data_IF_968449838573
#
_entry.id   IF_968449838573
#
_cell.length_a   1.000
_cell.length_b   1.000
_cell.length_c   1.000
_cell.angle_alpha   90.00
_cell.angle_beta   90.00
_cell.angle_gamma   90.00
#
_symmetry.space_group_name_H-M   'P 1'
#
loop_
_entity.id
_entity.type
_entity.pdbx_description
1 polymer ?
#
# COMPACT_ATOMS: atom_id res chain seq x y z
N UNK A 1 -32.30 -9.30 21.77
CA UNK A 1 -31.45 -8.01 21.26
C UNK A 1 -30.98 -8.89 19.61
N UNK A 2 -31.53 -8.44 18.32
CA UNK A 2 -31.25 -8.77 17.66
C UNK A 2 -29.59 -8.46 16.85
N UNK A 3 -28.79 -9.89 16.32
CA UNK A 3 -27.57 -9.34 15.76
C UNK A 3 -27.59 -8.58 14.61
N UNK A 4 -27.09 -7.30 14.22
CA UNK A 4 -27.16 -6.39 13.19
C UNK A 4 -26.47 -7.46 12.05
N UNK A 5 -27.39 -7.95 11.30
CA UNK A 5 -26.91 -8.15 10.23
C UNK A 5 -25.80 -7.22 9.25
N UNK A 6 -24.73 -7.95 9.34
CA UNK A 6 -23.30 -6.45 8.29
C UNK A 6 -23.80 -7.10 7.23
N UNK A 7 -24.55 -6.17 6.49
CA UNK A 7 -24.41 -6.95 4.79
C UNK A 7 -22.82 -6.34 4.13
N UNK A 8 -22.50 -7.39 3.16
CA UNK A 8 -21.01 -7.38 2.45
C UNK A 8 -20.98 -5.80 1.87
N UNK A 9 -20.15 -5.36 3.28
CA UNK A 9 -19.81 -4.17 3.04
C UNK A 9 -19.20 -3.91 1.22
N UNK A 10 -19.56 -3.08 0.26
CA UNK A 10 -18.59 -3.00 -1.10
C UNK A 10 -17.22 -2.40 -0.74
N UNK A 11 -16.59 -3.55 -0.37
CA UNK A 11 -15.12 -3.27 -0.71
C UNK A 11 -14.47 -2.64 -2.30
N UNK A 12 -14.67 -1.41 -1.47
CA UNK A 12 -14.55 -0.66 -2.12
C UNK A 12 -13.38 -0.63 -2.96
N UNK A 13 -13.18 -0.40 -4.60
CA UNK A 13 -12.80 -0.45 -5.75
C UNK A 13 -10.98 -1.18 -5.41
N UNK A 14 -10.70 -2.27 -5.20
CA UNK A 14 -9.31 -2.60 -5.23
C UNK A 14 -8.91 -1.89 -5.90
N UNK A 15 -7.83 -1.16 -5.39
CA UNK A 15 -7.00 -0.24 -6.82
C UNK A 15 -6.14 -1.06 -7.66
N UNK A 16 -6.15 -1.20 -9.01
CA UNK A 16 -5.26 -2.10 -9.54
C UNK A 16 -4.22 -1.29 -9.61
N UNK A 17 -3.02 -1.43 -8.55
CA UNK A 17 -1.47 -0.91 -8.64
C UNK A 17 -1.06 -2.12 -9.27
N UNK A 18 -0.41 -1.16 -10.76
CA UNK A 18 0.79 -2.14 -11.37
C UNK A 18 2.22 -2.21 -10.75
N UNK A 19 2.61 -3.65 -10.79
CA UNK A 19 3.72 -4.51 -10.49
C UNK A 19 5.10 -3.17 -10.52
N UNK A 20 5.24 -2.31 -11.68
CA UNK A 20 6.03 -1.52 -11.78
C UNK A 20 6.25 -0.87 -10.92
N UNK A 21 5.15 0.18 -10.53
CA UNK A 21 5.03 1.13 -9.90
C UNK A 21 5.24 0.83 -8.34
N UNK A 22 4.95 -0.36 -8.10
CA UNK A 22 5.64 -0.81 -6.80
C UNK A 22 6.88 -0.90 -6.66
N UNK A 23 7.65 -1.34 -7.45
CA UNK A 23 9.13 -1.49 -7.64
C UNK A 23 9.74 -0.59 -7.53
N UNK A 24 8.91 0.96 -8.56
CA UNK A 24 9.39 2.44 -8.44
C UNK A 24 8.96 2.90 -6.77
N UNK A 25 8.53 3.02 -6.58
CA UNK A 25 7.73 3.42 -5.49
C UNK A 25 8.65 2.60 -4.14
N UNK A 26 9.04 1.54 -3.87
CA UNK A 26 10.00 0.90 -3.25
C UNK A 26 11.39 1.46 -3.58
N UNK A 27 11.74 1.57 -4.70
CA UNK A 27 13.21 2.24 -5.02
C UNK A 27 13.36 3.76 -4.62
N UNK A 28 12.36 4.88 -4.57
CA UNK A 28 12.31 5.92 -4.22
C UNK A 28 12.64 5.93 -2.76
N UNK A 29 11.59 5.18 -2.72
CA UNK A 29 11.89 5.31 -0.88
C UNK A 29 13.07 4.92 -0.28
N UNK A 30 14.03 3.70 -0.90
CA UNK A 30 15.01 3.37 -0.47
C UNK A 30 16.16 4.62 -1.06
N UNK A 31 16.02 5.17 -1.99
CA UNK A 31 16.94 6.28 -2.18
C UNK A 31 16.65 7.73 -1.06
N UNK A 32 16.00 7.47 -0.17
CA UNK A 32 15.59 8.68 0.68
C UNK A 32 14.66 9.86 -0.04
N UNK A 33 14.27 9.82 -1.33
CA UNK A 33 13.85 10.90 -2.14
C UNK A 33 12.58 11.02 -1.48
N UNK A 34 11.41 10.52 -1.16
CA UNK A 34 10.22 10.18 -0.79
C UNK A 34 10.03 9.15 0.66
N UNK A 35 9.37 9.50 1.20
CA UNK A 35 8.29 8.76 2.59
C UNK A 35 7.55 8.68 2.25
N UNK A 36 7.56 7.18 2.73
CA UNK A 36 6.75 5.90 2.35
C UNK A 36 5.25 6.71 2.03
N UNK A 37 4.14 7.36 3.07
CA UNK A 37 3.58 7.97 2.15
C UNK A 37 3.19 8.61 0.93
N UNK A 38 4.40 9.59 0.80
CA UNK A 38 4.43 10.11 -0.40
C UNK A 38 4.59 9.31 -1.81
N UNK A 39 5.21 8.43 -1.51
CA UNK A 39 6.22 7.22 -2.62
C UNK A 39 4.41 6.87 -2.87
N UNK A 40 3.51 6.50 -1.67
CA UNK A 40 2.47 5.35 -1.76
C UNK A 40 1.34 6.42 -3.03
N UNK A 41 1.60 7.85 -2.71
CA UNK A 41 0.43 8.52 -3.23
C UNK A 41 1.20 8.81 -4.35
N UNK A 42 2.59 9.44 -4.67
CA UNK A 42 3.03 9.36 -6.12
C UNK A 42 2.81 7.98 -7.49
N UNK A 43 3.08 6.87 -6.91
CA UNK A 43 2.60 5.89 -7.95
C UNK A 43 1.53 5.30 -7.55
N UNK A 44 0.53 5.79 -6.69
CA UNK A 44 -0.91 5.48 -6.68
C UNK A 44 -0.98 3.62 -5.88
N UNK A 45 -0.02 3.34 -5.56
CA UNK A 45 0.44 2.28 -5.02
C UNK A 45 -0.62 1.64 -2.88
N UNK A 46 -0.83 0.74 -2.86
CA UNK A 46 -1.62 0.90 -1.83
C UNK A 46 0.15 1.14 -0.53
N UNK A 47 -0.24 2.16 0.18
CA UNK A 47 0.35 1.88 1.73
C UNK A 47 0.88 0.84 2.48
N UNK A 48 -0.32 0.13 2.44
CA UNK A 48 -0.04 -1.08 3.33
C UNK A 48 1.06 -2.15 2.66
N UNK A 49 0.50 -2.25 1.41
CA UNK A 49 1.52 -3.26 1.20
C UNK A 49 2.96 -2.77 0.38
N UNK A 50 3.29 -1.76 0.60
CA UNK A 50 4.41 -0.32 0.48
C UNK A 50 5.49 -0.71 1.54
N UNK A 51 4.16 -0.26 2.93
CA UNK A 51 5.12 -0.85 4.22
C UNK A 51 5.42 -2.56 4.44
N UNK A 52 4.88 -3.20 4.09
CA UNK A 52 4.98 -4.80 4.09
C UNK A 52 5.91 -5.37 3.40
N UNK A 53 6.09 -4.52 1.89
CA UNK A 53 7.20 -5.03 1.78
C UNK A 53 8.72 -4.00 2.40
N UNK A 54 8.71 -3.29 2.47
CA UNK A 54 9.58 -2.21 2.94
C UNK A 54 10.22 -2.97 4.33
N UNK A 55 9.49 -3.48 5.38
CA UNK A 55 9.22 -3.74 6.55
C UNK A 55 10.16 -5.16 6.69
N UNK A 56 9.93 -6.11 5.44
CA UNK A 56 10.64 -7.26 5.35
C UNK A 56 12.01 -6.98 4.82
N UNK A 57 12.61 -6.00 4.43
CA UNK A 57 13.43 -5.63 4.05
C UNK A 57 14.53 -4.89 5.12
N UNK A 58 13.65 -4.76 6.33
CA UNK A 58 14.36 -3.49 7.01
C UNK A 58 14.72 -4.35 8.70
N UNK A 59 14.91 -5.50 8.80
CA UNK A 59 14.94 -6.44 9.65
C UNK A 59 16.24 -6.88 9.44
N UNK A 60 17.66 -6.44 9.77
CA UNK A 60 18.47 -6.37 10.43
C UNK A 60 19.05 -6.14 11.42
#
# INVERSE_FOLDING_TARGET
MPRTKLGPSPKGKRKNWDEKDMVDAIKTVRERKLGIREAALHFRVPKSKLRRLLSKQTDF
#
